data_IF_011423811674
#
_entry.id   IF_011423811674
#
_cell.length_a   1.000
_cell.length_b   1.000
_cell.length_c   1.000
_cell.angle_alpha   90.00
_cell.angle_beta   90.00
_cell.angle_gamma   90.00
#
_symmetry.space_group_name_H-M   'P 1'
#
loop_
_entity.id
_entity.type
_entity.pdbx_description
1 polymer ?
#
# COMPACT_ATOMS: atom_id res chain seq x y z
N UNK A 1 48.82 10.56 9.44
CA UNK A 1 47.49 11.60 9.48
C UNK A 1 46.76 11.16 10.34
N UNK A 2 46.78 12.46 11.21
CA UNK A 2 46.18 12.13 12.81
C UNK A 2 44.55 13.55 12.78
N UNK A 3 43.95 12.80 12.31
CA UNK A 3 42.25 14.18 13.01
C UNK A 3 42.25 14.69 14.07
N UNK A 4 42.57 15.52 14.00
CA UNK A 4 41.91 16.85 15.18
C UNK A 4 40.83 16.96 15.59
N UNK A 5 40.16 15.89 16.08
CA UNK A 5 38.80 16.31 16.43
C UNK A 5 38.51 17.92 17.20
N UNK A 6 37.73 18.72 16.85
CA UNK A 6 37.66 20.38 17.54
C UNK A 6 36.98 20.06 18.93
N UNK A 7 37.62 20.25 19.91
CA UNK A 7 37.81 20.65 21.57
C UNK A 7 36.32 21.29 21.71
N UNK A 8 35.17 21.93 21.00
CA UNK A 8 34.45 22.62 21.51
C UNK A 8 32.96 21.99 21.30
N UNK A 9 32.86 20.17 20.26
CA UNK A 9 32.26 19.35 20.44
C UNK A 9 32.13 19.21 21.71
N UNK A 10 33.08 18.58 22.18
CA UNK A 10 32.91 17.69 23.48
C UNK A 10 32.29 18.50 24.79
N UNK A 11 32.98 19.46 24.69
CA UNK A 11 32.42 20.46 25.60
C UNK A 11 31.26 20.81 26.02
N UNK A 12 30.28 21.17 24.49
CA UNK A 12 29.14 21.47 24.11
C UNK A 12 28.44 20.30 24.60
N UNK A 13 28.54 19.23 24.12
CA UNK A 13 27.54 17.69 24.94
C UNK A 13 27.89 17.29 26.01
N UNK A 14 29.08 17.78 26.62
CA UNK A 14 29.27 17.58 28.42
C UNK A 14 28.52 18.55 28.66
N UNK A 15 28.06 20.22 28.70
CA UNK A 15 27.60 20.85 29.01
C UNK A 15 26.21 20.85 28.90
N UNK A 16 25.91 19.77 28.25
CA UNK A 16 24.30 19.45 27.99
C UNK A 16 24.14 17.96 28.76
N UNK A 17 25.28 17.05 28.91
CA UNK A 17 24.28 15.87 29.61
C UNK A 17 24.96 16.37 31.30
N UNK A 18 25.99 17.35 31.58
CA UNK A 18 25.74 17.62 33.03
C UNK A 18 24.59 18.81 33.42
N UNK A 19 23.57 19.04 32.64
CA UNK A 19 22.35 19.50 32.83
C UNK A 19 21.67 18.48 33.57
N UNK A 20 22.15 18.00 35.18
CA UNK A 20 21.39 16.83 35.76
C UNK A 20 20.01 18.03 36.41
N UNK A 21 18.92 18.52 35.81
CA UNK A 21 18.00 19.23 36.19
C UNK A 21 17.72 19.14 38.23
N UNK A 22 18.13 20.18 38.76
CA UNK A 22 17.99 20.50 40.35
C UNK A 22 16.62 20.17 40.66
N UNK A 23 16.04 19.05 41.33
CA UNK A 23 14.90 18.85 41.31
C UNK A 23 14.09 19.74 40.58
N UNK A 24 13.24 19.26 39.99
CA UNK A 24 11.80 19.50 39.02
C UNK A 24 11.02 20.53 39.95
N UNK A 25 11.11 21.39 39.74
CA UNK A 25 9.69 22.47 40.42
C UNK A 25 8.99 21.82 39.50
N UNK A 26 7.61 21.73 40.51
CA UNK A 26 6.29 21.22 40.25
C UNK A 26 5.50 21.05 39.25
N UNK A 27 5.89 22.65 38.47
CA UNK A 27 5.44 23.39 37.57
C UNK A 27 6.49 22.27 36.16
N UNK A 28 7.37 22.55 36.36
CA UNK A 28 8.02 21.96 35.61
C UNK A 28 7.81 20.20 34.55
N UNK A 29 7.63 19.98 36.29
CA UNK A 29 7.20 18.30 35.77
C UNK A 29 5.51 18.58 35.49
N UNK A 30 4.81 19.22 35.81
CA UNK A 30 3.26 19.01 35.13
C UNK A 30 2.95 19.29 33.51
N UNK A 31 4.20 20.57 33.32
CA UNK A 31 4.44 20.88 31.66
C UNK A 31 5.17 19.54 30.85
N UNK A 32 5.66 19.11 31.62
CA UNK A 32 6.54 18.01 30.77
C UNK A 32 5.82 16.18 30.93
N UNK A 33 4.80 16.59 31.51
CA UNK A 33 3.96 15.34 31.37
C UNK A 33 3.00 16.34 30.11
N UNK A 34 2.53 17.11 30.22
CA UNK A 34 1.76 17.88 29.20
C UNK A 34 2.49 17.49 27.71
N UNK A 35 3.65 18.06 27.99
CA UNK A 35 4.22 17.93 26.70
C UNK A 35 4.52 16.37 25.93
N UNK A 36 4.75 15.79 27.06
CA UNK A 36 5.28 13.97 26.34
C UNK A 36 3.43 13.30 26.15
N UNK A 37 2.06 13.66 26.56
CA UNK A 37 0.89 13.40 26.52
C UNK A 37 0.76 13.80 24.75
N UNK A 38 1.06 15.40 24.66
CA UNK A 38 0.48 15.96 23.67
C UNK A 38 1.73 15.15 22.33
N UNK A 39 2.72 14.80 22.98
CA UNK A 39 3.66 14.35 21.85
C UNK A 39 3.21 12.86 21.29
N UNK A 40 2.91 12.02 22.19
CA UNK A 40 2.34 10.84 22.32
C UNK A 40 1.12 10.80 21.17
N UNK A 41 0.10 11.92 21.66
CA UNK A 41 -1.27 11.70 20.87
C UNK A 41 -0.72 12.24 19.09
N UNK A 42 0.12 13.19 18.67
CA UNK A 42 0.67 13.90 17.97
C UNK A 42 1.34 12.60 17.47
N UNK A 43 1.75 11.54 17.62
CA UNK A 43 2.54 10.39 17.55
C UNK A 43 1.95 9.43 16.30
N UNK A 44 0.36 9.10 17.42
CA UNK A 44 -0.35 8.56 16.88
C UNK A 44 -1.36 8.52 15.95
N UNK A 45 -1.44 10.49 15.75
CA UNK A 45 -2.33 11.03 14.92
C UNK A 45 -1.54 10.90 13.25
N UNK A 46 0.17 10.73 13.78
CA UNK A 46 0.58 10.89 12.56
C UNK A 46 0.76 9.20 11.69
N UNK A 47 0.57 8.22 12.79
CA UNK A 47 0.78 7.00 12.48
C UNK A 47 -0.51 6.32 11.90
N UNK A 48 -1.96 6.97 11.96
CA UNK A 48 -3.02 6.73 11.49
C UNK A 48 -3.24 7.84 10.15
N UNK A 49 -2.49 9.12 9.82
CA UNK A 49 -2.45 9.61 8.65
C UNK A 49 -1.72 8.88 7.30
N UNK A 50 -0.78 8.29 8.09
CA UNK A 50 0.59 7.72 7.09
C UNK A 50 -0.64 6.29 6.39
N UNK A 51 -1.09 5.00 7.34
CA UNK A 51 -1.94 4.24 6.81
C UNK A 51 -2.80 4.25 6.54
N UNK A 52 -3.77 5.83 6.25
CA UNK A 52 -4.57 5.84 5.06
C UNK A 52 -3.93 6.21 3.94
N UNK A 53 -2.65 6.69 3.70
CA UNK A 53 -2.42 6.76 2.26
C UNK A 53 -2.06 5.73 1.93
N UNK A 54 -1.60 4.57 2.81
CA UNK A 54 -1.22 3.10 2.40
C UNK A 54 -2.53 2.34 1.99
N UNK A 55 -3.25 2.66 2.85
CA UNK A 55 -4.42 1.64 2.56
C UNK A 55 -5.33 2.42 0.97
N UNK A 56 -5.04 3.20 0.92
CA UNK A 56 -5.94 3.83 -0.18
C UNK A 56 -5.23 3.96 -1.58
N UNK A 57 -3.84 3.53 -1.45
CA UNK A 57 -2.68 3.26 -2.89
C UNK A 57 -3.01 1.20 -2.74
N UNK A 58 -2.71 0.72 -1.93
CA UNK A 58 -3.26 -1.04 -1.94
C UNK A 58 -4.79 -0.74 -2.57
N UNK A 59 -5.51 -0.44 -2.04
CA UNK A 59 -6.95 -0.67 -2.19
C UNK A 59 -7.18 -0.34 -4.28
N UNK A 60 -6.30 0.67 -4.25
CA UNK A 60 -6.57 1.43 -5.79
C UNK A 60 -5.32 0.40 -6.82
N UNK A 61 -4.79 0.26 -6.26
CA UNK A 61 -3.57 -1.13 -7.00
C UNK A 61 -4.18 -2.67 -7.37
N UNK A 62 -5.05 -2.94 -6.03
CA UNK A 62 -5.72 -4.33 -6.22
C UNK A 62 -7.12 -4.03 -6.82
N UNK A 63 -7.79 -3.37 -6.71
CA UNK A 63 -8.95 -2.73 -8.02
C UNK A 63 -8.43 -2.77 -9.10
N UNK A 64 -7.45 -2.04 -9.58
CA UNK A 64 -6.90 -2.12 -10.94
C UNK A 64 -6.46 -3.50 -11.26
N UNK A 65 -5.63 -4.05 -10.37
CA UNK A 65 -5.39 -5.63 -10.87
C UNK A 65 -6.50 -6.24 -11.36
N UNK A 66 -7.45 -6.34 -10.61
CA UNK A 66 -8.48 -7.16 -10.81
C UNK A 66 -9.30 -6.65 -12.11
N UNK A 67 -9.49 -5.49 -12.25
CA UNK A 67 -9.73 -4.84 -13.70
C UNK A 67 -9.47 -5.15 -14.47
N UNK A 68 -8.10 -4.83 -14.30
CA UNK A 68 -6.66 -6.36 -15.67
C UNK A 68 -7.09 -7.38 -15.75
N UNK A 69 -7.59 -8.26 -15.04
CA UNK A 69 -7.69 -9.44 -15.19
C UNK A 69 -9.33 -9.82 -16.01
N UNK A 70 -10.24 -9.11 -14.99
CA UNK A 70 -11.57 -9.39 -15.66
C UNK A 70 -11.14 -8.57 -17.01
N UNK A 71 -10.54 -7.22 -17.05
CA UNK A 71 -10.71 -7.16 -18.91
C UNK A 71 -10.12 -7.81 -19.68
N UNK A 72 -8.95 -8.61 -19.45
CA UNK A 72 -8.61 -9.80 -20.07
C UNK A 72 -9.53 -10.81 -20.46
N UNK A 73 -10.29 -11.12 -19.49
CA UNK A 73 -11.35 -12.45 -19.50
C UNK A 73 -12.69 -11.49 -20.96
N UNK A 74 -12.80 -10.43 -20.24
CA UNK A 74 -13.84 -9.49 -20.89
C UNK A 74 -13.16 -9.32 -22.60
N UNK A 75 -11.90 -9.24 -22.59
CA UNK A 75 -11.38 -8.52 -24.17
C UNK A 75 -11.59 -10.26 -24.96
N UNK A 76 -10.79 -11.40 -24.15
CA UNK A 76 -11.20 -13.21 -24.82
C UNK A 76 -12.40 -13.00 -25.53
N UNK A 77 -13.38 -12.83 -24.60
CA UNK A 77 -14.98 -12.92 -25.27
C UNK A 77 -15.25 -12.39 -26.44
N UNK A 78 -14.98 -10.87 -26.53
CA UNK A 78 -14.88 -9.78 -27.49
C UNK A 78 -14.10 -10.63 -28.70
N UNK A 79 -14.04 -11.57 -29.35
CA UNK A 79 -13.50 -12.23 -30.29
C UNK A 79 -12.67 -11.48 -31.34
N UNK A 80 -13.20 -10.05 -32.14
CA UNK A 80 -11.90 -9.04 -32.41
C UNK A 80 -12.88 -7.78 -32.64
N UNK A 81 -12.30 -6.94 -32.09
CA UNK A 81 -12.40 -5.31 -32.26
C UNK A 81 -12.14 -4.85 -33.49
N UNK A 82 -12.93 -4.94 -34.94
CA UNK A 82 -12.74 -4.37 -35.97
C UNK A 82 -12.92 -2.74 -36.06
N UNK A 83 -12.68 -1.74 -35.95
CA UNK A 83 -12.98 -0.71 -36.48
C UNK A 83 -12.59 -0.03 -37.39
N UNK A 84 -13.51 0.75 -38.27
CA UNK A 84 -12.85 1.80 -39.58
C UNK A 84 -12.60 2.90 -38.70
N UNK A 85 -11.45 3.47 -39.12
CA UNK A 85 -10.51 4.90 -38.80
C UNK A 85 -11.26 6.22 -39.84
N UNK A 86 -11.45 7.00 -39.70
CA UNK A 86 -11.79 7.51 -41.10
C UNK A 86 -10.85 8.98 -40.57
N UNK A 87 -9.78 9.27 -41.37
CA UNK A 87 -8.77 10.45 -41.05
C UNK A 87 -8.68 11.38 -42.31
N UNK A 88 -9.98 12.42 -42.15
CA UNK A 88 -9.42 13.42 -43.05
C UNK A 88 -8.53 14.38 -43.02
N UNK A 89 -7.86 13.94 -44.12
CA UNK A 89 -6.86 15.17 -44.14
C UNK A 89 -6.55 16.68 -44.75
N UNK A 90 -7.48 16.66 -45.20
CA UNK A 90 -7.90 17.78 -46.14
C UNK A 90 -9.94 17.46 -46.92
N UNK A 91 -10.22 18.59 -47.59
CA UNK A 91 -11.52 18.90 -48.51
C UNK A 91 -11.25 17.45 -49.38
N UNK A 92 -10.24 17.37 -49.77
CA UNK A 92 -10.27 16.34 -51.03
C UNK A 92 -9.48 15.00 -50.44
N UNK A 93 -8.75 14.68 -49.60
CA UNK A 93 -8.38 12.64 -49.14
C UNK A 93 -8.96 13.24 -47.90
N UNK A 94 -9.03 11.62 -48.00
CA UNK A 94 -9.80 10.68 -46.60
C UNK A 94 -9.27 9.53 -46.98
N UNK A 95 -8.02 9.45 -45.82
CA UNK A 95 -7.52 8.04 -45.51
C UNK A 95 -8.71 7.17 -44.34
N UNK A 96 -8.40 5.72 -45.07
CA UNK A 96 -9.28 5.14 -44.59
C UNK A 96 -8.64 4.50 -44.08
N UNK A 97 -8.24 3.60 -42.38
CA UNK A 97 -7.76 2.47 -42.06
C UNK A 97 -8.45 1.43 -41.53
N UNK A 98 -8.17 0.70 -41.82
CA UNK A 98 -8.32 -0.74 -41.00
C UNK A 98 -7.26 -1.13 -40.08
N UNK A 99 -8.45 -0.73 -38.88
CA UNK A 99 -7.45 -1.50 -37.34
C UNK A 99 -8.48 -2.87 -36.90
N UNK A 100 -7.59 -3.41 -36.61
CA UNK A 100 -8.04 -4.82 -36.46
C UNK A 100 -7.51 -4.88 -34.93
N UNK A 101 -7.57 -5.42 -33.63
CA UNK A 101 -7.39 -6.09 -32.80
C UNK A 101 -7.80 -7.36 -32.49
N UNK A 102 -6.93 -8.16 -32.82
CA UNK A 102 -6.96 -9.67 -32.69
C UNK A 102 -6.22 -9.74 -31.91
N UNK A 103 -7.31 -10.38 -30.40
CA UNK A 103 -6.74 -10.48 -29.06
C UNK A 103 -7.13 -12.30 -28.92
N UNK A 104 -6.29 -12.89 -29.37
CA UNK A 104 -6.30 -14.23 -28.88
C UNK A 104 -5.24 -15.42 -27.82
N UNK A 105 -6.06 -15.68 -26.54
CA UNK A 105 -5.15 -16.92 -25.64
C UNK A 105 -5.55 -17.99 -26.04
N UNK A 106 -4.56 -18.98 -25.81
CA UNK A 106 -4.60 -20.17 -25.67
C UNK A 106 -5.38 -20.29 -24.16
N UNK A 107 -6.82 -21.53 -24.46
CA UNK A 107 -7.30 -21.50 -23.22
C UNK A 107 -6.93 -22.19 -22.49
N UNK A 108 -5.21 -22.95 -22.69
CA UNK A 108 -4.34 -23.03 -21.23
C UNK A 108 -4.43 -21.66 -20.43
N UNK A 109 -3.93 -20.53 -21.41
CA UNK A 109 -3.41 -19.29 -20.22
C UNK A 109 -4.61 -18.67 -19.98
N UNK A 110 -5.79 -19.00 -20.89
CA UNK A 110 -7.50 -18.38 -20.14
C UNK A 110 -7.18 -19.25 -18.52
N UNK A 111 -7.89 -20.52 -18.87
CA UNK A 111 -7.67 -21.36 -17.64
C UNK A 111 -6.65 -21.39 -16.24
N UNK A 112 -5.64 -21.27 -16.70
CA UNK A 112 -4.44 -20.96 -16.11
C UNK A 112 -4.72 -19.32 -15.07
N UNK A 113 -5.03 -17.89 -15.81
CA UNK A 113 -4.99 -16.80 -15.32
C UNK A 113 -6.72 -16.79 -14.44
N UNK A 114 -7.97 -17.44 -15.06
CA UNK A 114 -8.97 -17.54 -14.30
C UNK A 114 -8.53 -18.55 -12.38
N UNK A 115 -8.12 -20.12 -12.83
CA UNK A 115 -7.70 -20.41 -11.83
C UNK A 115 -7.02 -19.66 -10.82
N UNK A 116 -5.78 -19.39 -11.19
CA UNK A 116 -4.87 -18.97 -10.33
C UNK A 116 -5.64 -17.20 -9.21
N UNK A 117 -5.96 -16.48 -9.85
CA UNK A 117 -7.05 -15.43 -9.66
C UNK A 117 -8.19 -15.75 -8.57
N UNK A 118 -8.66 -17.35 -9.02
CA UNK A 118 -9.71 -17.78 -8.24
C UNK A 118 -9.18 -18.36 -6.72
N UNK A 119 -8.18 -18.99 -7.00
CA UNK A 119 -7.73 -19.83 -5.68
C UNK A 119 -6.92 -18.44 -4.83
N UNK A 120 -6.18 -17.74 -5.64
CA UNK A 120 -5.91 -16.49 -4.46
C UNK A 120 -7.05 -15.64 -3.91
N UNK A 121 -7.89 -15.94 -4.70
CA UNK A 121 -9.23 -14.88 -3.81
C UNK A 121 -10.00 -15.78 -2.82
N UNK A 122 -9.49 -17.10 -3.02
CA UNK A 122 -10.33 -18.07 -1.84
C UNK A 122 -9.40 -18.13 -0.84
N UNK A 123 -7.93 -18.27 -1.13
CA UNK A 123 -7.02 -18.36 -0.06
C UNK A 123 -7.33 -17.04 1.10
N UNK A 124 -7.14 -15.94 0.38
CA UNK A 124 -7.50 -14.58 0.77
C UNK A 124 -8.79 -14.96 1.78
N UNK A 125 -9.72 -14.76 1.45
CA UNK A 125 -11.18 -15.19 1.94
C UNK A 125 -10.85 -16.23 3.01
N UNK A 126 -10.45 -17.59 2.95
CA UNK A 126 -10.04 -18.08 4.07
C UNK A 126 -9.47 -17.33 5.17
N UNK A 127 -8.17 -17.02 4.53
CA UNK A 127 -7.68 -16.39 5.79
C UNK A 127 -8.01 -15.35 7.18
N UNK A 128 -9.09 -14.51 5.46
CA UNK A 128 -9.99 -13.37 6.52
C UNK A 128 -10.61 -14.06 7.63
N UNK A 129 -11.39 -15.42 6.75
CA UNK A 129 -12.42 -15.74 8.09
C UNK A 129 -11.99 -16.70 8.90
N UNK A 130 -10.75 -16.91 8.95
CA UNK A 130 -9.90 -17.83 9.94
C UNK A 130 -9.39 -16.73 11.03
N UNK A 131 -9.38 -15.58 10.47
CA UNK A 131 -8.75 -13.99 11.27
C UNK A 131 -10.08 -13.46 11.99
N UNK A 132 -11.24 -13.55 11.47
CA UNK A 132 -12.10 -13.01 12.25
C UNK A 132 -12.89 -13.81 12.95
N UNK A 133 -13.13 -15.13 13.00
CA UNK A 133 -13.63 -16.09 13.48
C UNK A 133 -12.22 -17.43 13.73
N UNK A 134 -11.71 -16.80 14.92
CA UNK A 134 -10.75 -17.59 15.57
C UNK A 134 -11.13 -18.83 16.46
N UNK A 135 -11.21 -20.04 15.63
CA UNK A 135 -11.51 -21.18 16.61
C UNK A 135 -10.90 -21.22 17.70
N UNK A 136 -11.52 -21.11 18.71
CA UNK A 136 -11.63 -21.99 20.18
C UNK A 136 -10.62 -22.52 20.34
N UNK A 137 -9.57 -22.54 21.25
CA UNK A 137 -8.32 -23.70 20.98
C UNK A 137 -9.14 -24.57 21.99
N UNK A 138 -9.84 -26.23 21.59
CA UNK A 138 -10.39 -27.15 22.68
C UNK A 138 -9.75 -26.66 23.83
N UNK A 139 -9.67 -25.86 24.86
CA UNK A 139 -9.34 -25.68 25.97
C UNK A 139 -8.65 -27.82 26.87
N UNK A 140 -8.06 -28.37 26.72
CA UNK A 140 -7.15 -29.32 27.22
C UNK A 140 -8.73 -29.92 28.01
N UNK A 141 -8.85 -31.26 27.89
CA UNK A 141 -9.65 -31.76 28.84
C UNK A 141 -8.57 -32.49 29.84
N UNK A 142 -8.63 -31.28 30.54
CA UNK A 142 -8.05 -31.96 32.25
C UNK A 142 -9.42 -32.82 32.38
N UNK A 143 -8.68 -34.21 32.68
CA UNK A 143 -8.97 -35.05 33.42
C UNK A 143 -7.11 -36.38 32.99
#
# INVERSE_FOLDING_TARGET
>A
MSTTIPTGLTQQATDLLNQQPNSPDPNTVANLARDKAQAELASYLQDMHERRKFARYIFWMVALWLLGIFSVVVFKGLKSFKTVMVIKLNETYRLIADIAFDFDLSDTVMVALITTTTINVAAFFLAVTKYLFPSKPESSQSQ
#
